data_IF_143543772212
#
_entry.id   IF_143543772212
#
_cell.length_a   1.000
_cell.length_b   1.000
_cell.length_c   1.000
_cell.angle_alpha   90.00
_cell.angle_beta   90.00
_cell.angle_gamma   90.00
#
_symmetry.space_group_name_H-M   'P 1'
#
loop_
_entity.id
_entity.type
_entity.pdbx_description
1 polymer ?
#
# COMPACT_ATOMS: atom_id res chain seq x y z
N UNK A 1 14.15 11.02 5.56
CA UNK A 1 13.83 12.34 4.93
C UNK A 1 13.98 13.53 5.55
N UNK A 2 14.79 14.13 5.43
CA UNK A 2 15.16 15.78 5.78
C UNK A 2 13.97 16.73 5.68
N UNK A 3 13.35 17.23 6.27
CA UNK A 3 12.80 18.81 5.68
C UNK A 3 10.91 17.89 5.79
N UNK A 4 10.59 17.37 6.47
CA UNK A 4 9.13 17.37 6.46
C UNK A 4 8.45 18.46 7.48
N UNK A 5 7.52 18.57 6.99
CA UNK A 5 6.62 19.48 7.73
C UNK A 5 5.25 18.87 7.90
N UNK A 6 4.37 19.42 9.28
CA UNK A 6 3.17 18.90 9.55
C UNK A 6 2.33 20.23 9.55
N UNK A 7 0.89 20.22 9.08
CA UNK A 7 0.28 21.60 9.32
C UNK A 7 0.05 20.99 11.12
N UNK A 8 -0.77 22.09 11.21
CA UNK A 8 -1.71 22.15 12.59
C UNK A 8 -2.69 20.80 12.96
N UNK A 9 -2.88 20.75 14.27
CA UNK A 9 -3.68 19.15 14.01
C UNK A 9 -5.07 19.42 14.09
N UNK A 10 -6.04 19.98 14.53
CA UNK A 10 -6.94 21.49 14.05
C UNK A 10 -7.30 20.95 12.68
N UNK A 11 -6.68 21.29 11.70
CA UNK A 11 -6.43 21.90 10.61
C UNK A 11 -6.85 20.37 9.37
N UNK A 12 -6.13 19.32 10.22
CA UNK A 12 -6.18 18.14 9.56
C UNK A 12 -7.19 17.41 10.55
N UNK A 13 -7.46 17.59 11.27
CA UNK A 13 -8.68 17.31 11.86
C UNK A 13 -9.91 17.75 10.94
N UNK A 14 -10.24 18.98 10.80
CA UNK A 14 -11.28 19.54 10.34
C UNK A 14 -11.20 18.67 8.67
N UNK A 15 -10.03 18.35 7.87
CA UNK A 15 -9.90 17.70 6.69
C UNK A 15 -10.85 16.41 7.13
N UNK A 16 -10.03 15.80 7.63
CA UNK A 16 -10.92 14.52 8.26
C UNK A 16 -12.01 14.53 8.32
N UNK A 17 -13.07 15.43 9.25
CA UNK A 17 -14.50 15.81 9.49
C UNK A 17 -14.90 15.64 8.04
N UNK A 18 -14.57 16.54 7.20
CA UNK A 18 -15.20 17.13 5.97
C UNK A 18 -15.35 15.55 5.10
N UNK A 19 -14.20 14.90 4.79
CA UNK A 19 -14.28 13.85 4.30
C UNK A 19 -14.50 13.05 4.79
N UNK A 20 -15.78 12.66 6.21
CA UNK A 20 -16.54 11.61 6.54
C UNK A 20 -17.64 12.16 6.85
N UNK A 21 -18.11 13.51 6.69
CA UNK A 21 -19.41 13.70 6.09
C UNK A 21 -19.97 13.50 4.89
N UNK A 22 -18.66 13.81 3.38
CA UNK A 22 -18.98 13.17 2.47
C UNK A 22 -19.48 11.98 1.84
N UNK A 23 -18.37 11.01 2.65
CA UNK A 23 -18.42 9.82 2.60
C UNK A 23 -20.02 9.11 2.88
N UNK A 24 -20.55 9.67 3.87
CA UNK A 24 -21.77 9.61 4.47
C UNK A 24 -21.70 7.56 4.09
N UNK A 25 -23.25 7.01 3.39
CA UNK A 25 -23.10 5.76 3.94
C UNK A 25 -22.16 4.93 2.49
N UNK A 26 -21.58 5.72 2.07
CA UNK A 26 -20.76 5.11 0.71
C UNK A 26 -19.98 4.14 1.53
N UNK A 27 -19.98 2.45 0.93
CA UNK A 27 -19.05 1.71 1.45
C UNK A 27 -17.27 2.08 1.08
N UNK A 28 -16.67 2.89 1.96
CA UNK A 28 -15.45 4.09 1.91
C UNK A 28 -14.66 3.85 3.46
N UNK A 29 -13.32 3.36 3.49
CA UNK A 29 -12.91 3.31 4.26
C UNK A 29 -11.42 4.75 4.68
N UNK A 30 -11.83 4.77 5.36
CA UNK A 30 -11.01 6.17 5.60
C UNK A 30 -9.98 6.12 6.74
N UNK A 31 -8.82 6.49 6.38
CA UNK A 31 -7.76 6.35 7.47
C UNK A 31 -7.10 7.45 7.51
N UNK A 32 -6.57 8.27 8.34
CA UNK A 32 -6.14 9.72 8.54
C UNK A 32 -4.17 8.84 9.16
N UNK A 33 -3.57 9.52 7.96
CA UNK A 33 -1.97 9.89 8.39
C UNK A 33 -1.48 10.79 8.92
N UNK A 34 -0.73 10.30 9.66
CA UNK A 34 -0.05 11.86 10.76
C UNK A 34 1.84 10.89 10.02
N UNK A 35 2.00 12.21 10.01
CA UNK A 35 3.73 12.37 9.86
C UNK A 35 4.69 13.20 10.81
N UNK A 36 3.83 12.98 12.22
CA UNK A 36 4.23 13.85 12.96
C UNK A 36 5.51 12.97 13.88
N UNK A 37 5.78 11.88 13.56
CA UNK A 37 6.73 11.38 14.58
C UNK A 37 8.06 11.76 14.34
N UNK A 38 8.15 11.77 12.79
CA UNK A 38 9.63 12.47 12.31
C UNK A 38 9.61 13.77 12.98
N UNK A 39 8.80 15.04 12.87
CA UNK A 39 8.95 16.41 13.39
C UNK A 39 8.88 16.67 14.83
N UNK A 40 7.94 16.00 15.39
CA UNK A 40 7.40 16.58 16.62
C UNK A 40 7.99 15.38 17.75
N UNK A 41 8.06 14.13 17.16
CA UNK A 41 8.66 13.16 18.39
C UNK A 41 7.18 12.08 18.44
N UNK A 42 7.29 10.77 18.66
CA UNK A 42 6.27 9.87 18.96
C UNK A 42 4.77 10.70 19.76
N UNK A 43 4.72 10.59 21.18
CA UNK A 43 3.96 11.24 21.62
C UNK A 43 3.07 12.04 20.89
N UNK A 44 3.58 13.20 20.47
CA UNK A 44 2.89 13.80 19.36
C UNK A 44 2.20 13.32 19.03
N UNK A 45 2.36 12.60 17.62
CA UNK A 45 2.15 11.58 16.85
C UNK A 45 0.90 10.83 17.33
N UNK A 46 0.88 10.29 18.21
CA UNK A 46 0.13 9.13 18.87
C UNK A 46 -0.84 10.30 19.13
N UNK A 47 -1.14 11.53 20.36
CA UNK A 47 -1.83 12.45 20.54
C UNK A 47 -2.63 13.06 19.35
N UNK A 48 -1.93 13.33 18.07
CA UNK A 48 -2.35 13.65 17.05
C UNK A 48 -3.66 12.31 16.26
N UNK A 49 -3.02 11.12 16.16
CA UNK A 49 -3.80 9.93 15.65
C UNK A 49 -5.09 9.91 16.47
N UNK A 50 -4.87 9.72 17.81
CA UNK A 50 -6.33 9.69 18.77
C UNK A 50 -7.45 11.15 18.20
N UNK A 51 -6.67 12.22 18.29
CA UNK A 51 -7.61 13.18 17.82
C UNK A 51 -8.11 13.01 16.36
N UNK A 52 -7.77 12.31 15.22
CA UNK A 52 -7.81 12.17 13.96
C UNK A 52 -8.83 10.98 14.03
N UNK A 53 -8.97 10.20 15.23
CA UNK A 53 -10.26 8.84 15.29
C UNK A 53 -11.75 9.49 15.87
N UNK A 54 -11.44 10.80 16.59
CA UNK A 54 -12.48 11.60 17.01
C UNK A 54 -13.12 12.38 16.59
N UNK A 55 -11.97 13.15 14.74
CA UNK A 55 -12.97 13.60 13.38
C UNK A 55 -13.28 12.64 12.88
N UNK A 56 -13.45 11.57 12.66
CA UNK A 56 -14.00 10.56 11.99
C UNK A 56 -13.55 9.55 11.31
N UNK A 57 -11.92 9.35 11.34
CA UNK A 57 -11.74 8.27 10.81
C UNK A 57 -11.61 7.05 11.33
N UNK A 58 -11.63 5.90 10.02
CA UNK A 58 -12.05 4.52 10.73
C UNK A 58 -10.67 3.93 11.09
N UNK A 59 -9.69 4.75 10.47
CA UNK A 59 -8.26 3.68 10.96
C UNK A 59 -6.92 4.89 10.75
N UNK A 60 -6.51 4.65 11.84
CA UNK A 60 -4.98 5.94 11.85
C UNK A 60 -3.92 5.01 11.28
N UNK A 61 -2.45 6.01 10.97
CA UNK A 61 -1.44 5.58 10.41
C UNK A 61 -0.30 6.07 10.68
N UNK A 62 0.38 5.78 11.49
CA UNK A 62 1.46 7.12 12.29
C UNK A 62 2.37 6.45 11.32
N UNK A 63 3.26 7.16 10.15
CA UNK A 63 4.31 7.23 9.77
C UNK A 63 5.52 7.36 10.20
N UNK A 64 6.34 6.37 10.01
CA UNK A 64 7.96 6.21 10.32
C UNK A 64 8.21 5.77 11.98
N UNK A 65 7.58 5.07 12.43
CA UNK A 65 7.95 4.27 13.28
C UNK A 65 9.37 3.50 13.30
N UNK A 66 10.62 3.66 14.27
CA UNK A 66 11.54 3.40 14.32
C UNK A 66 11.89 2.17 14.74
N UNK A 67 11.17 1.82 15.75
CA UNK A 67 11.39 0.33 16.32
C UNK A 67 10.54 -0.36 16.83
N UNK A 68 10.68 -1.80 17.40
CA UNK A 68 9.70 -2.12 17.70
C UNK A 68 8.84 -1.73 19.15
N UNK A 69 9.88 -0.71 20.02
CA UNK A 69 9.10 -0.30 20.92
C UNK A 69 8.06 0.89 20.40
N UNK A 70 8.29 1.71 19.30
CA UNK A 70 7.98 2.66 18.47
C UNK A 70 6.14 1.75 18.04
N UNK A 71 6.65 0.35 17.68
CA UNK A 71 5.07 0.06 17.48
C UNK A 71 4.24 -0.59 18.42
N UNK A 72 5.02 -0.96 19.42
CA UNK A 72 4.08 -1.41 20.34
C UNK A 72 3.45 -0.47 20.85
N UNK A 73 4.26 0.72 21.32
CA UNK A 73 4.04 2.07 22.28
C UNK A 73 2.78 2.38 21.48
N UNK A 74 2.45 2.59 20.16
CA UNK A 74 1.38 2.89 19.08
C UNK A 74 0.24 1.93 18.85
N UNK A 75 0.76 1.11 18.96
CA UNK A 75 -0.36 -0.24 18.94
C UNK A 75 -1.30 -0.12 20.81
N UNK A 76 -0.31 0.28 21.35
CA UNK A 76 -1.04 0.05 22.78
C UNK A 76 -1.96 1.50 23.34
N UNK A 77 -1.34 2.56 22.80
CA UNK A 77 -1.77 3.81 23.16
C UNK A 77 -2.85 4.37 22.17
N UNK A 78 -3.08 4.10 21.06
CA UNK A 78 -4.39 4.39 19.85
C UNK A 78 -5.62 3.41 19.86
N UNK A 79 -6.41 4.13 20.33
CA UNK A 79 -7.61 3.66 20.64
C UNK A 79 -8.74 2.53 20.04
N UNK A 80 -8.45 3.07 18.17
CA UNK A 80 -8.95 2.65 16.96
C UNK A 80 -7.85 1.64 16.30
N UNK A 81 -8.68 1.77 14.61
CA UNK A 81 -8.00 0.62 13.80
C UNK A 81 -6.25 1.50 13.35
N UNK A 82 -5.50 0.52 13.17
CA UNK A 82 -4.24 1.16 12.94
C UNK A 82 -3.99 0.36 11.85
N UNK A 83 -3.18 1.26 11.00
CA UNK A 83 -2.37 0.73 9.57
C UNK A 83 -1.02 1.13 9.61
N UNK A 84 -0.10 -0.19 9.19
CA UNK A 84 1.44 0.38 9.47
C UNK A 84 1.62 0.04 7.78
N UNK A 85 3.08 0.98 7.68
CA UNK A 85 3.63 0.16 6.01
C UNK A 85 4.85 -0.44 6.03
N UNK A 86 5.44 -1.58 6.00
CA UNK A 86 6.30 -2.03 5.63
C UNK A 86 6.96 -1.93 4.36
N UNK A 87 8.07 -1.18 4.35
CA UNK A 87 9.11 -0.50 2.99
C UNK A 87 9.98 -1.01 3.40
N UNK A 88 10.48 -2.16 2.26
CA UNK A 88 11.78 -2.33 2.14
C UNK A 88 12.99 -1.40 1.93
N UNK A 89 14.13 -1.45 2.87
CA UNK A 89 14.59 -0.39 2.82
C UNK A 89 14.56 0.95 3.68
N UNK A 90 13.18 0.64 4.06
CA UNK A 90 12.46 1.60 5.12
C UNK A 90 13.24 2.36 6.28
N UNK A 91 12.87 3.19 7.36
CA UNK A 91 12.85 3.43 8.80
C UNK A 91 12.84 2.44 9.56
N UNK A 92 11.41 2.06 9.40
CA UNK A 92 10.53 1.10 9.95
C UNK A 92 11.23 -0.58 10.23
N UNK A 93 11.36 -1.33 11.29
CA UNK A 93 11.45 -2.84 10.75
C UNK A 93 10.06 -3.30 10.44
N UNK A 94 10.89 -4.46 9.55
CA UNK A 94 9.80 -5.42 8.78
C UNK A 94 9.05 -6.59 9.68
N UNK A 95 8.21 -6.55 9.44
CA UNK A 95 7.11 -7.41 10.07
C UNK A 95 6.02 -8.66 9.39
N UNK A 96 5.87 -9.42 9.78
CA UNK A 96 4.91 -10.33 9.44
C UNK A 96 3.59 -9.92 9.41
N UNK A 97 2.31 -10.11 8.94
CA UNK A 97 0.70 -9.56 9.71
C UNK A 97 0.66 -10.19 11.39
N UNK A 98 1.36 -11.58 11.00
CA UNK A 98 0.67 -11.97 12.55
C UNK A 98 1.78 -11.24 13.68
N UNK A 99 2.31 -10.73 13.49
CA UNK A 99 3.39 -10.25 14.65
C UNK A 99 3.06 -8.75 15.03
N UNK A 100 2.51 -8.16 13.41
CA UNK A 100 1.92 -6.92 13.41
C UNK A 100 0.30 -7.05 14.64
N UNK A 101 -0.02 -8.01 14.25
CA UNK A 101 -1.45 -8.47 14.97
C UNK A 101 -1.37 -7.91 16.00
N UNK A 102 -0.52 -8.77 17.17
CA UNK A 102 0.31 -9.15 17.82
C UNK A 102 0.40 -7.87 18.55
N UNK A 103 1.23 -6.98 17.70
CA UNK A 103 1.29 -5.51 18.63
C UNK A 103 -0.16 -4.71 18.13
N UNK A 104 -0.94 -5.21 17.58
CA UNK A 104 -2.62 -3.96 18.21
C UNK A 104 -2.05 -3.39 16.66
N UNK A 105 -1.77 -4.07 15.51
CA UNK A 105 -2.18 -3.19 13.81
C UNK A 105 -3.06 -4.05 13.26
N UNK A 106 -3.88 -3.80 11.85
CA UNK A 106 -5.12 -4.11 11.60
C UNK A 106 -4.73 -4.29 9.83
N UNK A 107 -4.39 -3.37 9.06
CA UNK A 107 -4.00 -3.16 8.11
C UNK A 107 -2.02 -2.79 7.82
N UNK A 108 -2.19 -3.72 6.73
CA UNK A 108 -0.53 -3.36 6.42
C UNK A 108 -0.60 -3.48 5.24
N UNK A 109 0.33 -2.53 4.77
CA UNK A 109 0.70 -1.99 3.69
C UNK A 109 2.11 -2.00 3.18
N UNK A 110 2.14 -2.61 2.34
CA UNK A 110 3.51 -3.20 1.15
C UNK A 110 3.28 -2.21 -0.01
N UNK A 111 3.84 -0.64 0.12
CA UNK A 111 3.64 0.30 -0.94
C UNK A 111 4.61 -0.27 -2.33
N UNK A 112 5.58 -0.52 -1.93
CA UNK A 112 6.67 -0.99 -3.04
C UNK A 112 7.55 -2.40 -3.26
N UNK A 113 6.80 -3.00 -2.38
CA UNK A 113 7.34 -4.56 -3.30
C UNK A 113 6.86 -5.13 -4.82
N UNK A 114 6.11 -4.80 -4.90
CA UNK A 114 5.46 -4.99 -6.40
C UNK A 114 6.42 -4.13 -7.39
N UNK A 115 6.38 -2.92 -7.08
CA UNK A 115 7.92 -2.27 -8.25
C UNK A 115 9.44 -1.94 -8.18
N UNK A 116 9.68 -2.53 -6.68
CA UNK A 116 10.91 -2.85 -6.71
C UNK A 116 11.59 -3.96 -6.92
N UNK A 117 10.54 -5.19 -7.32
CA UNK A 117 10.76 -6.66 -8.04
C UNK A 117 11.02 -5.99 -9.15
N UNK A 118 9.54 -5.56 -9.73
CA UNK A 118 9.32 -5.17 -11.34
C UNK A 118 10.75 -4.44 -11.63
N UNK A 119 10.97 -3.49 -10.93
CA UNK A 119 12.37 -2.98 -11.11
C UNK A 119 13.84 -3.81 -11.14
N UNK A 120 13.54 -4.12 -10.45
CA UNK A 120 14.96 -5.38 -10.20
C UNK A 120 14.77 -6.41 -11.94
N UNK A 121 13.95 -6.88 -11.85
CA UNK A 121 13.63 -8.26 -12.75
C UNK A 121 13.25 -7.02 -14.36
N UNK A 122 13.53 -6.25 -14.43
CA UNK A 122 13.83 -5.38 -15.83
C UNK A 122 15.13 -4.90 -15.95
N UNK A 123 15.41 -4.31 -15.01
CA UNK A 123 17.05 -4.21 -15.45
C UNK A 123 17.38 -5.45 -15.63
N UNK A 124 17.46 -6.69 -14.74
CA UNK A 124 18.19 -7.47 -14.94
C UNK A 124 17.95 -8.60 -16.16
N UNK A 125 17.13 -8.30 -16.57
CA UNK A 125 16.50 -8.70 -18.40
C UNK A 125 17.41 -7.72 -19.61
N UNK A 126 17.02 -6.78 -19.00
CA UNK A 126 17.64 -5.54 -20.10
C UNK A 126 19.28 -5.66 -20.27
N UNK A 127 19.80 -6.64 -18.93
CA UNK A 127 21.32 -6.34 -18.60
C UNK A 127 21.61 -7.49 -19.68
N UNK A 128 21.07 -8.44 -19.61
CA UNK A 128 20.96 -9.85 -20.03
C UNK A 128 21.17 -9.38 -21.41
N UNK A 129 19.98 -8.94 -22.13
CA UNK A 129 19.85 -8.64 -23.99
C UNK A 129 20.89 -7.73 -24.36
N UNK A 130 21.24 -6.81 -23.22
CA UNK A 130 22.39 -5.88 -23.57
C UNK A 130 23.82 -6.40 -24.13
N UNK A 131 23.93 -7.78 -22.83
CA UNK A 131 25.18 -8.64 -22.89
C UNK A 131 24.97 -9.65 -24.41
N UNK A 132 23.97 -10.73 -24.35
CA UNK A 132 24.23 -11.52 -24.94
C UNK A 132 23.80 -11.45 -26.08
N UNK A 133 22.94 -10.42 -26.52
CA UNK A 133 22.08 -10.16 -27.92
C UNK A 133 20.86 -10.55 -27.75
N UNK A 134 20.75 -11.04 -27.17
CA UNK A 134 19.14 -12.44 -26.67
C UNK A 134 18.73 -12.76 -25.68
N UNK A 135 17.72 -13.45 -25.60
CA UNK A 135 16.85 -13.67 -24.45
C UNK A 135 17.10 -15.66 -24.47
N UNK A 136 17.41 -15.99 -25.62
CA UNK A 136 17.23 -17.53 -25.46
C UNK A 136 17.41 -18.56 -24.38
N UNK A 137 18.69 -18.02 -23.57
CA UNK A 137 19.44 -18.66 -22.49
C UNK A 137 18.82 -18.31 -21.20
N UNK A 138 17.70 -17.48 -21.16
CA UNK A 138 17.28 -17.01 -20.02
C UNK A 138 15.82 -16.79 -20.04
N UNK A 139 15.53 -17.64 -20.73
CA UNK A 139 13.76 -18.07 -20.16
C UNK A 139 12.77 -17.88 -19.04
N UNK A 140 13.86 -18.17 -18.27
CA UNK A 140 13.35 -18.85 -16.46
C UNK A 140 13.08 -17.27 -15.77
N UNK A 141 14.05 -16.24 -16.75
CA UNK A 141 13.76 -15.14 -15.83
C UNK A 141 12.46 -13.94 -16.65
N UNK A 142 11.66 -14.96 -17.29
CA UNK A 142 10.59 -13.84 -17.70
C UNK A 142 9.01 -15.00 -17.16
N UNK A 143 8.05 -14.31 -17.42
CA UNK A 143 6.70 -14.84 -17.07
C UNK A 143 6.88 -15.83 -18.33
N UNK A 144 5.93 -16.99 -18.76
CA UNK A 144 5.78 -17.66 -19.61
C UNK A 144 4.52 -17.37 -20.74
N UNK A 145 4.67 -17.53 -21.72
CA UNK A 145 3.14 -17.35 -22.35
C UNK A 145 2.02 -17.56 -22.12
N UNK A 146 2.00 -18.64 -21.10
CA UNK A 146 0.69 -19.43 -20.64
C UNK A 146 0.34 -18.18 -19.32
N UNK A 147 1.61 -18.24 -18.15
CA UNK A 147 0.84 -17.66 -17.65
C UNK A 147 0.61 -16.40 -17.26
N UNK A 148 1.25 -15.83 -18.66
CA UNK A 148 0.76 -14.56 -18.57
C UNK A 148 -0.72 -13.91 -19.64
N UNK A 149 -1.04 -15.01 -20.39
CA UNK A 149 -2.09 -15.12 -20.60
C UNK A 149 -3.41 -15.41 -19.89
N UNK A 150 -2.74 -16.25 -18.79
CA UNK A 150 -3.88 -16.50 -17.59
C UNK A 150 -3.57 -15.42 -16.77
N UNK A 151 -2.85 -14.13 -16.61
CA UNK A 151 -2.58 -13.13 -15.76
C UNK A 151 -4.03 -12.06 -16.33
N UNK A 152 -3.80 -12.33 -17.82
CA UNK A 152 -4.87 -11.04 -18.49
C UNK A 152 -6.12 -12.12 -18.95
N UNK A 153 -6.67 -13.19 -18.36
CA UNK A 153 -8.01 -13.47 -18.66
C UNK A 153 -8.34 -13.74 -20.30
N UNK A 154 -7.16 -14.09 -21.22
CA UNK A 154 -7.43 -14.20 -22.46
C UNK A 154 -8.33 -14.94 -23.31
N UNK A 155 -8.62 -15.76 -21.86
CA UNK A 155 -9.49 -17.08 -22.76
C UNK A 155 -10.82 -16.57 -22.21
N UNK A 156 -11.61 -15.67 -20.84
CA UNK A 156 -12.52 -14.94 -21.09
C UNK A 156 -12.98 -14.09 -22.25
N UNK A 157 -11.93 -13.25 -22.72
CA UNK A 157 -12.21 -12.32 -23.95
C UNK A 157 -12.37 -13.23 -24.89
N UNK A 158 -11.79 -14.45 -25.06
CA UNK A 158 -12.27 -15.25 -26.50
C UNK A 158 -13.65 -16.10 -26.05
N UNK A 159 -13.83 -16.23 -25.09
CA UNK A 159 -15.28 -16.65 -24.57
C UNK A 159 -16.18 -15.90 -25.16
N UNK A 160 -16.28 -14.51 -25.17
CA UNK A 160 -16.94 -13.23 -24.79
C UNK A 160 -16.97 -13.36 -26.15
N UNK A 161 -15.69 -13.00 -27.23
CA UNK A 161 -16.05 -12.65 -28.78
C UNK A 161 -16.89 -14.17 -28.77
N UNK A 162 -16.58 -14.95 -28.92
CA UNK A 162 -17.55 -15.88 -29.68
C UNK A 162 -18.81 -16.23 -29.25
N UNK A 163 -18.89 -15.39 -28.25
CA UNK A 163 -20.70 -15.11 -28.12
C UNK A 163 -21.41 -14.39 -28.58
N UNK A 164 -20.64 -13.12 -29.15
CA UNK A 164 -20.82 -12.16 -30.10
C UNK A 164 -20.62 -12.06 -31.65
N UNK A 165 -19.79 -12.98 -31.74
CA UNK A 165 -19.33 -13.25 -32.99
C UNK A 165 -20.49 -13.92 -33.93
N UNK A 166 -21.25 -14.35 -33.03
CA UNK A 166 -22.72 -15.39 -33.87
C UNK A 166 -23.60 -13.82 -34.75
N UNK A 167 -23.66 -12.94 -34.09
CA UNK A 167 -24.19 -11.67 -34.86
C UNK A 167 -23.56 -11.58 -36.05
N UNK A 168 -23.84 -12.15 -37.02
CA UNK A 168 -23.22 -12.16 -38.25
C UNK A 168 -24.51 -11.97 -39.08
N UNK A 169 -24.61 -10.36 -39.76
CA UNK A 169 -25.48 -10.32 -40.99
C UNK A 169 -25.42 -10.53 -42.14
N UNK A 170 -26.01 -11.23 -42.73
CA UNK A 170 -25.93 -12.23 -44.30
C UNK A 170 -26.17 -11.13 -45.07
N UNK A 171 -25.42 -10.80 -45.86
CA UNK A 171 -25.15 -10.00 -46.67
C UNK A 171 -25.06 -11.08 -48.27
#
# INVERSE_FOLDING_TARGET
MSGKKVIPADEHAAKIAAAREVIGDSDFFLVARTDARSTHGLAEAISRANFYLEAGADAIFVAGPRSDEDLKEIGSKINGLKACTMLEGGITPLHAPEELKEMGFHLVVYPFTSIYASARGMIDMLKTLKESGTTRDHLNKVTTFEEFNQLLDVKSCLEFEKRYSSFKKDV
#
